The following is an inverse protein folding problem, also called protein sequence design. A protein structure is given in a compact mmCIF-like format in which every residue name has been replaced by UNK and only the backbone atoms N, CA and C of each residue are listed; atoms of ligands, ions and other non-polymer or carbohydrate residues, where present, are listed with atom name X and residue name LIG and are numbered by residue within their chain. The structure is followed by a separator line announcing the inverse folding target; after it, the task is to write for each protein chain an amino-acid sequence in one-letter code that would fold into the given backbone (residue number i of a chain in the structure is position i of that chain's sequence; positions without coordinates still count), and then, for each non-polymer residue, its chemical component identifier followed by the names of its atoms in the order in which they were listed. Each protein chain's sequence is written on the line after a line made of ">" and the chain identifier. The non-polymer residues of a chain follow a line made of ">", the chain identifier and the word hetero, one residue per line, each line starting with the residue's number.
data_IF_050959998493
#
_entry.id   IF_050959998493
#
_cell.length_a   1.000
_cell.length_b   1.000
_cell.length_c   1.000
_cell.angle_alpha   90.00
_cell.angle_beta   90.00
_cell.angle_gamma   90.00
#
_symmetry.space_group_name_H-M   'P 1'
#
loop_
_entity.id
_entity.type
_entity.pdbx_description
1 polymer ?
#
# COMPACT_ATOMS: atom_id res chain seq x y z
N UNK A 1 -4.71 22.41 9.22
CA UNK A 1 -3.79 21.74 9.05
C UNK A 1 -4.27 20.12 8.94
N UNK A 2 -5.12 19.38 8.37
CA UNK A 2 -5.64 18.22 7.72
C UNK A 2 -5.49 17.70 6.71
N UNK A 3 -4.62 18.25 5.83
CA UNK A 3 -4.49 17.86 4.36
C UNK A 3 -3.39 16.63 4.47
N UNK A 4 -2.11 16.56 5.42
CA UNK A 4 -1.26 16.38 5.27
C UNK A 4 -1.53 14.33 5.76
N UNK A 5 -2.26 14.24 7.01
CA UNK A 5 -2.23 12.88 7.51
C UNK A 5 -2.89 11.76 6.45
N UNK A 6 -4.03 12.33 5.38
CA UNK A 6 -4.59 11.07 4.87
C UNK A 6 -3.52 10.66 3.61
N UNK A 7 -2.75 11.76 2.96
CA UNK A 7 -1.58 11.46 1.81
C UNK A 7 -0.85 10.48 3.10
N UNK A 8 -0.50 11.09 3.54
CA UNK A 8 0.98 9.98 4.80
C UNK A 8 0.60 8.34 4.81
N UNK A 9 -1.18 8.64 5.16
CA UNK A 9 -1.46 7.08 5.73
C UNK A 9 -2.12 6.19 3.94
N UNK A 10 -1.84 6.97 3.34
CA UNK A 10 -2.10 6.45 2.11
C UNK A 10 -0.83 6.09 1.43
N UNK A 11 -0.01 6.82 1.61
CA UNK A 11 1.35 6.40 0.88
C UNK A 11 2.00 5.30 1.89
N UNK A 12 1.85 5.27 3.28
CA UNK A 12 2.75 4.12 3.55
C UNK A 12 1.67 2.91 3.70
N UNK A 13 0.61 2.90 3.23
CA UNK A 13 -0.26 1.88 2.82
C UNK A 13 0.13 1.36 1.39
N UNK A 14 0.41 2.38 0.19
CA UNK A 14 0.86 2.25 -0.99
C UNK A 14 2.26 1.34 -0.54
N UNK A 15 3.14 1.90 0.12
CA UNK A 15 4.28 1.35 0.01
C UNK A 15 4.66 0.03 0.85
N UNK A 16 3.55 -0.24 1.68
CA UNK A 16 3.54 -1.39 2.38
C UNK A 16 3.23 -2.53 1.78
N UNK A 17 1.85 -2.09 0.35
CA UNK A 17 1.88 -2.98 -0.15
C UNK A 17 2.61 -3.46 -1.59
N UNK A 18 3.43 -2.08 -1.78
CA UNK A 18 4.33 -2.44 -2.73
C UNK A 18 6.09 -3.36 -2.33
N UNK A 19 6.01 -3.39 -0.81
CA UNK A 19 6.77 -4.46 -0.40
C UNK A 19 6.44 -5.47 0.07
N UNK A 20 4.96 -5.45 -0.05
CA UNK A 20 4.57 -7.50 -0.08
C UNK A 20 4.69 -7.74 -1.75
N UNK A 21 4.62 -7.26 -2.57
CA UNK A 21 4.36 -7.09 -4.01
C UNK A 21 6.04 -7.83 -4.49
N UNK A 22 7.22 -6.75 -3.78
CA UNK A 22 8.69 -7.31 -4.10
C UNK A 22 8.73 -8.15 -3.14
N UNK A 23 8.69 -8.77 -1.70
CA UNK A 23 8.70 -9.69 -1.05
C UNK A 23 8.13 -11.21 -2.12
N UNK A 24 6.98 -11.08 -2.59
CA UNK A 24 6.26 -12.04 -3.04
C UNK A 24 7.26 -12.47 -4.46
N UNK A 25 7.67 -11.56 -4.24
CA UNK A 25 8.46 -11.41 -6.27
C UNK A 25 9.66 -13.20 -5.77
N UNK A 26 10.30 -12.21 -4.83
CA UNK A 26 11.41 -12.47 -3.89
C UNK A 26 11.21 -13.68 -2.93
N UNK A 27 10.23 -14.80 -3.24
CA UNK A 27 9.87 -15.57 -2.23
C UNK A 27 10.11 -15.39 -0.86
N UNK A 28 10.43 -14.17 -0.44
CA UNK A 28 10.13 -14.26 0.71
C UNK A 28 9.21 -13.72 1.88
N UNK A 29 8.49 -15.04 2.49
CA UNK A 29 7.10 -14.75 3.44
C UNK A 29 7.58 -14.35 4.54
N UNK A 30 8.61 -14.37 5.16
CA UNK A 30 8.45 -13.24 6.04
C UNK A 30 8.48 -11.85 5.79
N UNK A 31 9.26 -11.18 5.01
CA UNK A 31 8.99 -9.96 4.55
C UNK A 31 7.79 -9.57 3.93
N UNK A 32 7.24 -10.05 2.87
CA UNK A 32 5.74 -10.62 2.77
C UNK A 32 4.83 -10.59 3.87
N UNK A 33 4.68 -11.28 4.79
CA UNK A 33 3.45 -11.14 6.02
C UNK A 33 3.98 -10.05 6.79
N UNK A 34 5.16 -9.78 7.34
CA UNK A 34 5.86 -8.38 8.21
C UNK A 34 5.03 -6.64 6.97
N UNK A 35 5.25 -7.51 6.15
CA UNK A 35 4.83 -5.96 4.77
C UNK A 35 2.97 -5.75 5.47
N UNK A 36 2.24 -6.66 5.25
CA UNK A 36 1.01 -7.24 5.04
C UNK A 36 0.44 -6.83 6.29
N UNK A 37 0.65 -7.23 7.52
CA UNK A 37 0.25 -6.98 8.97
C UNK A 37 0.44 -5.04 9.10
N UNK A 38 1.95 -4.53 8.53
CA UNK A 38 1.68 -3.28 8.52
C UNK A 38 0.79 -2.56 7.46
N UNK A 39 0.03 -3.15 6.48
CA UNK A 39 -0.57 -2.52 5.34
C UNK A 39 -2.08 -2.87 6.10
N UNK A 40 -2.31 -3.66 6.98
CA UNK A 40 -4.03 -3.97 7.95
C UNK A 40 -4.07 -3.28 8.89
N UNK A 41 -2.62 -3.15 9.53
CA UNK A 41 -2.59 -1.42 10.54
C UNK A 41 -2.75 -0.74 10.31
N UNK A 42 -1.70 0.11 8.89
CA UNK A 42 -2.54 1.36 8.46
C UNK A 42 -4.21 1.32 8.12
N UNK A 43 -4.48 0.39 7.48
CA UNK A 43 -6.02 0.23 7.31
C UNK A 43 -7.04 0.72 8.15
N UNK A 44 -6.87 -0.52 9.50
CA UNK A 44 -7.11 -0.01 10.49
C UNK A 44 -7.54 0.78 11.14
N UNK A 45 -6.07 1.75 10.87
CA UNK A 45 -6.05 3.52 11.72
C UNK A 45 -6.84 4.29 10.66
N UNK A 46 -6.51 4.18 9.57
CA UNK A 46 -8.31 5.05 8.30
C UNK A 46 -9.79 4.84 8.59
N UNK A 47 -9.84 3.64 9.14
CA UNK A 47 -11.19 2.94 9.38
C UNK A 47 -11.64 4.13 10.98
N UNK A 48 -10.91 4.21 11.44
CA UNK A 48 -10.71 4.79 13.36
C UNK A 48 -11.23 5.95 12.80
N UNK A 49 -10.39 6.09 12.22
CA UNK A 49 -10.34 7.72 11.73
C UNK A 49 -11.91 8.31 10.67
N UNK A 50 -13.18 7.05 10.59
CA UNK A 50 -14.14 7.42 9.65
C UNK A 50 -13.37 7.91 8.17
N UNK A 51 -12.46 7.82 8.03
CA UNK A 51 -12.22 8.19 6.39
C UNK A 51 -12.92 6.53 5.34
N UNK A 52 -14.02 6.95 5.84
CA UNK A 52 -14.52 5.10 5.00
C UNK A 52 -14.25 4.97 2.85
N UNK A 53 -14.02 6.42 2.37
CA UNK A 53 -13.62 6.17 0.85
C UNK A 53 -11.92 5.89 0.84
N UNK A 54 -10.98 6.10 2.12
CA UNK A 54 -9.81 6.21 1.97
C UNK A 54 -9.37 4.33 2.06
N UNK A 55 -10.65 4.10 2.92
CA UNK A 55 -10.78 2.65 3.67
C UNK A 55 -10.95 1.57 2.28
N UNK A 56 -11.97 1.74 1.51
CA UNK A 56 -12.48 1.21 0.59
C UNK A 56 -11.20 0.86 -0.50
N UNK A 57 -10.53 2.11 -0.59
CA UNK A 57 -10.05 2.17 -1.65
C UNK A 57 -8.31 1.25 -1.23
N UNK A 58 -7.95 1.76 -0.22
CA UNK A 58 -6.82 0.64 0.45
C UNK A 58 -7.55 -0.89 0.15
N UNK A 59 -8.88 -1.42 0.48
CA UNK A 59 -8.96 -2.89 0.76
C UNK A 59 -8.87 -3.07 -0.92
N UNK A 60 -9.29 -2.42 -1.82
CA UNK A 60 -9.45 -2.60 -3.05
C UNK A 60 -7.80 -3.12 -3.27
N UNK A 61 -6.95 -2.16 -2.91
CA UNK A 61 -5.40 -1.97 -3.30
C UNK A 61 -5.01 -3.55 -2.52
N UNK A 62 -5.07 -4.07 -1.47
CA UNK A 62 -4.71 -5.37 -1.05
C UNK A 62 -5.40 -6.58 -1.87
N UNK A 63 -7.09 -6.56 -2.82
CA UNK A 63 -7.35 -7.27 -3.26
C UNK A 63 -6.24 -7.17 -4.75
N UNK A 64 -5.81 -6.43 -5.39
CA UNK A 64 -5.47 -6.32 -6.42
C UNK A 64 -3.93 -6.87 -5.92
N UNK A 65 -3.16 -6.56 -4.92
CA UNK A 65 -1.95 -7.06 -4.64
C UNK A 65 -2.55 -9.03 -5.05
N UNK A 66 -3.30 -9.29 -4.01
CA UNK A 66 -3.99 -11.27 -3.49
C UNK A 66 -4.27 -11.58 -5.56
N UNK A 67 -4.72 -10.59 -5.99
CA UNK A 67 -5.34 -11.19 -7.72
C UNK A 67 -3.96 -11.18 -8.58
N UNK A 68 -3.16 -9.78 -8.11
CA UNK A 68 -1.40 -10.12 -9.04
C UNK A 68 -0.61 -11.51 -8.24
N UNK A 69 -0.70 -11.68 -7.46
CA UNK A 69 -0.30 -13.10 -6.99
C UNK A 69 -0.39 -14.04 -8.17
N UNK A 70 -1.62 -14.13 -7.62
CA UNK A 70 -3.05 -15.52 -7.79
C UNK A 70 -2.33 -15.81 -9.80
N UNK A 71 -2.53 -14.71 -10.35
CA UNK A 71 -2.25 -14.45 -11.83
C UNK A 71 -0.75 -14.56 -12.26
N UNK A 72 0.37 -14.36 -11.41
CA UNK A 72 1.50 -14.28 -12.23
C UNK A 72 1.55 -12.95 -12.16
N UNK A 73 1.18 -12.09 -12.00
CA UNK A 73 1.34 -10.69 -12.87
C UNK A 73 1.70 -9.07 -11.65
N UNK A 74 2.41 -9.61 -10.68
CA UNK A 74 3.02 -8.96 -9.60
C UNK A 74 4.07 -8.24 -9.72
N UNK A 75 4.58 -8.28 -11.74
CA UNK A 75 5.69 -7.12 -11.66
C UNK A 75 4.96 -5.82 -12.15
N UNK A 76 3.83 -6.05 -12.90
CA UNK A 76 2.96 -5.13 -13.66
C UNK A 76 2.53 -4.25 -12.45
N UNK A 77 1.90 -5.21 -11.94
CA UNK A 77 1.15 -4.36 -10.49
C UNK A 77 2.16 -3.41 -9.67
N UNK A 78 3.39 -3.48 -9.45
CA UNK A 78 4.30 -3.15 -8.73
C UNK A 78 4.64 -2.15 -9.68
N UNK A 79 5.11 -1.65 -10.79
CA UNK A 79 5.21 -0.58 -11.94
C UNK A 79 3.84 0.32 -11.26
N UNK A 80 3.17 0.10 -11.94
CA UNK A 80 1.43 0.53 -12.46
C UNK A 80 1.30 1.50 -10.58
N UNK A 81 1.38 0.88 -9.54
CA UNK A 81 1.20 1.14 -8.23
C UNK A 81 2.78 1.96 -7.87
N UNK A 82 3.77 1.90 -8.28
CA UNK A 82 5.17 2.58 -7.83
C UNK A 82 4.77 3.97 -8.65
N UNK A 83 4.88 4.04 -9.70
CA UNK A 83 3.95 5.25 -10.23
C UNK A 83 2.84 5.82 -10.02
N UNK A 84 1.96 5.42 -8.96
CA UNK A 84 1.18 6.31 -7.96
C UNK A 84 1.85 6.52 -6.89
N UNK A 85 2.53 5.96 -6.25
CA UNK A 85 2.98 6.62 -5.02
C UNK A 85 4.02 7.79 -5.22
N UNK A 86 4.95 7.39 -6.07
CA UNK A 86 6.38 7.85 -6.14
C UNK A 86 6.10 9.66 -5.85
N UNK A 87 4.86 10.09 -6.80
CA UNK A 87 4.41 11.68 -6.51
C UNK A 87 4.30 12.07 -5.16
N UNK A 88 4.00 11.24 -4.23
CA UNK A 88 3.60 11.52 -2.67
C UNK A 88 4.68 11.13 -2.05
N UNK A 89 5.42 10.41 -2.50
CA UNK A 89 6.65 9.97 -1.42
C UNK A 89 7.96 11.11 -1.77
N UNK A 90 7.57 11.61 -2.66
CA UNK A 90 9.01 13.06 -3.62
C UNK A 90 8.34 13.79 -2.24
N UNK A 91 6.78 14.57 -2.59
CA UNK A 91 5.56 15.84 -1.89
C UNK A 91 6.03 15.38 -0.56
N UNK A 92 5.89 14.50 -0.22
CA UNK A 92 6.83 13.98 1.55
C UNK A 92 8.20 14.20 2.23
N UNK A 93 9.09 14.39 1.15
CA UNK A 93 10.53 14.67 1.45
C UNK A 93 10.58 16.06 1.32
N UNK A 94 10.05 17.33 1.18
CA UNK A 94 9.80 18.36 1.43
C UNK A 94 9.39 18.96 2.35
N UNK A 95 8.88 18.49 3.21
CA UNK A 95 8.17 18.92 4.19
C UNK A 95 8.96 18.85 5.94
#
# INVERSE_FOLDING_TARGET
>A
MTHNKAAFYFANLGADVLRCALAAESKNAKEYHSSLDRAYSTLRHIEKENRHAAYEEGILLLRGLEYARASRTLPAFREELNAIIEPFAARLSFV
#
